data_IF_841195968624
#
_entry.id   IF_841195968624
#
_cell.length_a   1.000
_cell.length_b   1.000
_cell.length_c   1.000
_cell.angle_alpha   90.00
_cell.angle_beta   90.00
_cell.angle_gamma   90.00
#
_symmetry.space_group_name_H-M   'P 1'
#
loop_
_entity.id
_entity.type
_entity.pdbx_description
1 polymer ?
#
# COMPACT_ATOMS: atom_id res chain seq x y z
N UNK A 1 -1.81 5.04 -9.72
CA UNK A 1 -0.72 5.94 -9.72
C UNK A 1 -0.21 6.48 -8.76
N UNK A 2 -0.67 7.43 -7.50
CA UNK A 2 0.19 7.92 -6.30
C UNK A 2 0.49 7.10 -5.31
N UNK A 3 -0.25 6.06 -5.33
CA UNK A 3 -0.36 4.71 -4.04
C UNK A 3 1.38 3.48 -4.71
N UNK A 4 1.22 3.77 -6.12
CA UNK A 4 2.26 3.20 -6.62
C UNK A 4 3.77 3.63 -6.48
N UNK A 5 3.58 5.20 -7.10
CA UNK A 5 4.67 6.36 -6.99
C UNK A 5 5.47 6.15 -5.64
N UNK A 6 4.60 6.22 -4.20
CA UNK A 6 4.66 6.20 -3.00
C UNK A 6 5.35 4.87 -2.65
N UNK A 7 5.17 3.55 -2.70
CA UNK A 7 5.98 2.81 -3.03
C UNK A 7 7.37 2.66 -3.72
N UNK A 8 7.08 2.81 -5.15
CA UNK A 8 8.13 3.04 -5.73
C UNK A 8 9.58 4.22 -5.21
N UNK A 9 8.86 5.44 -4.13
CA UNK A 9 9.71 5.98 -3.78
C UNK A 9 10.53 5.90 -2.70
N UNK A 10 9.62 5.05 -1.64
CA UNK A 10 10.78 4.08 -0.46
C UNK A 10 11.67 3.01 -0.91
N UNK A 11 11.12 2.23 -1.88
CA UNK A 11 12.47 1.12 -2.50
C UNK A 11 13.68 1.10 -2.43
N UNK A 12 14.53 2.55 -3.06
CA UNK A 12 15.52 2.99 -3.13
C UNK A 12 16.17 2.77 -1.64
N UNK A 13 15.56 3.55 -1.21
CA UNK A 13 15.77 4.67 0.52
C UNK A 13 15.73 3.84 1.79
N UNK A 14 15.35 2.38 1.51
CA UNK A 14 15.47 1.53 2.51
C UNK A 14 16.48 1.08 2.77
N UNK A 15 17.44 0.65 1.87
CA UNK A 15 18.78 0.37 2.79
C UNK A 15 19.69 1.19 3.58
N UNK A 16 19.57 2.61 2.44
CA UNK A 16 19.87 3.42 3.32
C UNK A 16 19.45 3.93 4.72
N UNK A 17 17.98 3.82 4.91
CA UNK A 17 17.64 3.76 6.33
C UNK A 17 17.52 2.73 7.24
N UNK A 18 18.17 1.66 6.52
CA UNK A 18 18.49 0.67 7.54
C UNK A 18 19.41 0.75 8.04
N UNK A 19 21.03 0.93 7.26
CA UNK A 19 22.17 1.75 7.32
C UNK A 19 22.13 2.40 8.60
N UNK A 20 21.39 3.29 8.61
CA UNK A 20 21.10 4.71 9.69
C UNK A 20 20.73 4.50 10.77
N UNK A 21 19.99 3.53 10.74
CA UNK A 21 19.36 2.77 12.59
C UNK A 21 20.51 1.99 12.62
N UNK A 22 20.45 0.99 12.40
CA UNK A 22 21.97 -0.54 12.49
C UNK A 22 23.13 -0.15 12.88
N UNK A 23 24.06 0.96 12.13
CA UNK A 23 24.90 1.05 12.48
C UNK A 23 25.99 0.26 11.37
N UNK A 24 25.14 -0.83 11.00
CA UNK A 24 25.97 -2.06 10.28
C UNK A 24 26.19 -1.80 8.46
N UNK A 25 26.63 -3.04 8.19
CA UNK A 25 27.38 -2.90 6.59
C UNK A 25 26.14 -3.45 5.88
N UNK A 26 26.68 -3.32 4.37
CA UNK A 26 25.96 -3.41 3.74
C UNK A 26 24.99 -4.66 3.35
N UNK A 27 25.63 -5.89 3.80
CA UNK A 27 25.58 -7.27 4.14
C UNK A 27 24.52 -7.67 4.61
N UNK A 28 24.64 -7.18 5.97
CA UNK A 28 23.24 -7.19 7.10
C UNK A 28 22.07 -5.67 6.80
N UNK A 29 22.38 -4.82 5.90
CA UNK A 29 20.63 -3.83 5.38
C UNK A 29 20.36 -4.61 4.53
N UNK A 30 21.05 -5.64 4.05
CA UNK A 30 20.36 -6.39 2.91
C UNK A 30 19.27 -7.57 3.74
N UNK A 31 20.11 -8.13 4.68
CA UNK A 31 19.31 -9.37 4.98
C UNK A 31 18.16 -8.78 5.94
N UNK A 32 18.10 -6.98 6.53
CA UNK A 32 17.21 -6.89 7.24
C UNK A 32 16.04 -6.26 6.42
N UNK A 33 16.37 -5.59 5.21
CA UNK A 33 15.54 -5.39 3.78
C UNK A 33 15.21 -6.52 3.38
N UNK A 34 15.63 -7.53 3.18
CA UNK A 34 14.57 -8.83 2.50
C UNK A 34 13.72 -9.28 3.95
N UNK A 35 14.47 -9.29 5.29
CA UNK A 35 13.36 -9.87 6.40
C UNK A 35 12.08 -8.80 6.37
N UNK A 36 12.13 -7.71 5.95
CA UNK A 36 11.09 -6.51 6.49
C UNK A 36 9.87 -6.69 5.03
N UNK A 37 11.07 -7.06 3.99
CA UNK A 37 9.78 -7.16 2.50
C UNK A 37 9.17 -8.52 2.64
N UNK A 38 9.89 -9.57 3.32
CA UNK A 38 9.08 -10.90 3.44
C UNK A 38 7.84 -10.77 4.65
N UNK A 39 8.00 -9.36 5.74
CA UNK A 39 7.19 -9.64 6.52
C UNK A 39 6.12 -9.04 6.35
N UNK A 40 6.13 -7.93 5.25
CA UNK A 40 4.97 -7.48 4.52
C UNK A 40 4.05 -7.82 3.78
N UNK A 41 5.00 -8.91 2.98
CA UNK A 41 4.21 -9.74 1.57
C UNK A 41 3.61 -10.94 2.70
N UNK A 42 3.83 -11.25 3.60
CA UNK A 42 3.04 -12.53 4.10
C UNK A 42 2.04 -11.38 5.13
N UNK A 43 2.44 -10.77 5.67
CA UNK A 43 1.02 -9.98 5.96
C UNK A 43 -0.19 -9.30 5.05
N UNK A 44 0.17 -8.94 3.95
CA UNK A 44 -0.16 -8.41 2.84
C UNK A 44 -1.22 -10.21 2.21
N UNK A 45 -0.20 -11.14 1.74
CA UNK A 45 -1.03 -12.17 1.89
C UNK A 45 -2.13 -12.82 2.63
N UNK A 46 -1.69 -13.14 4.41
CA UNK A 46 -2.57 -13.39 5.26
C UNK A 46 -3.86 -12.60 5.22
N UNK A 47 -4.20 -11.35 5.02
CA UNK A 47 -4.75 -10.13 5.30
C UNK A 47 -5.38 -10.44 4.15
N UNK A 48 -5.04 -10.07 2.89
CA UNK A 48 -5.56 -10.11 1.57
C UNK A 48 -7.00 -10.36 1.32
N UNK A 49 -7.75 -11.89 1.75
CA UNK A 49 -8.72 -11.82 1.96
C UNK A 49 -9.44 -11.69 2.69
N UNK A 50 -8.93 -11.63 3.63
CA UNK A 50 -10.01 -10.66 4.90
C UNK A 50 -10.15 -9.22 4.36
N UNK A 51 -9.18 -8.38 4.19
CA UNK A 51 -9.88 -6.84 3.91
C UNK A 51 -10.84 -6.74 2.79
N UNK A 52 -10.82 -8.09 1.69
CA UNK A 52 -11.85 -7.91 0.61
C UNK A 52 -13.04 -8.30 1.35
N UNK A 53 -12.98 -9.39 2.00
CA UNK A 53 -14.70 -9.61 2.64
C UNK A 53 -14.86 -8.52 3.42
N UNK A 54 -14.07 -8.06 4.15
CA UNK A 54 -14.44 -6.51 4.94
C UNK A 54 -15.05 -5.46 3.99
N UNK A 55 -14.52 -5.52 2.70
CA UNK A 55 -15.02 -4.69 1.64
C UNK A 55 -16.01 -4.89 0.90
N UNK A 56 -16.16 -6.16 0.92
CA UNK A 56 -17.46 -6.91 0.21
C UNK A 56 -19.06 -6.81 1.21
N UNK A 57 -18.57 -6.24 2.38
CA UNK A 57 -19.60 -6.44 3.72
C UNK A 57 -19.76 -4.83 3.69
N UNK A 58 -18.80 -4.23 4.14
CA UNK A 58 -18.67 -2.89 4.90
C UNK A 58 -18.56 -2.22 3.71
N UNK A 59 -18.24 -1.80 2.37
CA UNK A 59 -18.25 -1.29 1.36
C UNK A 59 -16.95 -0.63 0.64
N UNK A 60 -16.80 -0.87 -0.15
CA UNK A 60 -15.33 -0.88 -0.95
C UNK A 60 -14.71 0.84 -1.00
N UNK A 61 -15.45 1.74 -0.63
CA UNK A 61 -15.25 2.79 -0.20
C UNK A 61 -14.70 3.26 1.04
N UNK A 62 -15.24 3.10 1.96
CA UNK A 62 -14.45 2.82 3.49
C UNK A 62 -13.45 2.18 3.68
N UNK A 63 -13.01 1.08 2.96
CA UNK A 63 -11.97 -0.05 3.59
C UNK A 63 -10.90 0.91 2.44
N UNK A 64 -10.83 1.04 1.48
CA UNK A 64 -9.98 1.70 0.83
C UNK A 64 -9.58 3.05 1.33
N UNK A 65 -10.27 3.89 1.64
CA UNK A 65 -9.89 5.26 2.73
C UNK A 65 -9.16 5.27 3.51
N UNK A 66 -9.22 4.07 4.71
CA UNK A 66 -9.41 3.88 5.78
C UNK A 66 -7.56 3.39 5.17
N UNK A 67 -7.63 2.66 4.53
CA UNK A 67 -6.56 2.01 3.89
C UNK A 67 -5.17 3.06 3.38
N UNK A 68 -5.37 3.89 2.73
CA UNK A 68 -4.76 4.81 2.19
C UNK A 68 -4.12 5.89 3.53
N UNK A 69 -5.36 6.06 4.38
CA UNK A 69 -4.63 6.79 5.49
C UNK A 69 -4.19 5.83 6.60
N UNK A 70 -4.33 4.43 6.56
CA UNK A 70 -2.87 3.95 7.45
C UNK A 70 -1.58 3.78 6.41
N UNK A 71 -2.04 3.99 5.62
CA UNK A 71 -0.79 3.88 4.44
C UNK A 71 -0.20 5.09 4.77
N UNK A 72 -0.53 6.38 4.50
CA UNK A 72 0.06 7.36 5.13
C UNK A 72 0.89 7.73 6.62
N UNK A 73 -0.08 6.92 7.76
CA UNK A 73 0.61 7.23 8.62
C UNK A 73 1.96 6.04 9.03
N UNK A 74 1.93 4.68 8.43
CA UNK A 74 3.05 3.90 8.03
C UNK A 74 4.35 4.49 7.56
N UNK A 75 3.84 5.28 7.07
CA UNK A 75 5.05 6.30 5.85
C UNK A 75 5.59 7.21 6.90
N UNK A 76 4.64 7.60 7.87
CA UNK A 76 5.30 8.85 8.65
C UNK A 76 6.02 7.96 10.06
N UNK A 77 5.39 6.58 10.39
CA UNK A 77 5.81 6.19 11.36
C UNK A 77 7.76 5.49 10.85
N UNK A 78 7.71 5.32 9.65
CA UNK A 78 8.94 4.80 8.86
C UNK A 78 10.01 6.14 8.38
N UNK A 79 9.47 7.31 8.45
CA UNK A 79 9.85 8.50 8.55
C UNK A 79 10.86 8.62 9.53
N UNK A 80 10.20 8.85 11.29
CA UNK A 80 10.30 9.37 12.41
C UNK A 80 10.94 7.85 12.94
N UNK A 81 11.20 6.53 12.54
CA UNK A 81 11.70 5.10 12.82
C UNK A 81 13.25 5.52 13.58
N UNK A 82 13.09 5.29 14.99
CA UNK A 82 14.33 5.26 15.77
C UNK A 82 15.03 3.84 15.76
N UNK A 83 14.51 2.81 15.31
CA UNK A 83 14.96 1.58 15.63
C UNK A 83 14.39 0.55 14.76
N UNK A 84 15.00 -0.66 14.31
CA UNK A 84 14.54 -1.69 13.95
C UNK A 84 13.61 -2.26 13.88
N UNK A 85 12.97 -2.28 15.25
CA UNK A 85 11.70 -2.81 15.69
C UNK A 85 10.71 -1.81 15.28
N UNK A 86 10.59 -0.71 15.08
CA UNK A 86 9.56 0.20 14.55
C UNK A 86 9.32 -0.09 13.20
N UNK A 87 10.91 -0.16 12.51
CA UNK A 87 10.39 -0.80 10.77
C UNK A 87 9.67 -1.77 10.76
N UNK A 88 9.60 -3.15 11.89
CA UNK A 88 9.47 -4.51 11.81
C UNK A 88 7.94 -4.10 12.05
N UNK A 89 7.20 -3.40 12.80
CA UNK A 89 6.06 -2.60 13.42
C UNK A 89 4.85 -2.20 12.03
N UNK A 90 6.16 -1.02 11.28
CA UNK A 90 5.29 -0.67 10.18
C UNK A 90 5.05 -1.29 8.75
N UNK A 91 6.26 -2.53 9.08
CA UNK A 91 6.02 -3.67 7.63
C UNK A 91 4.76 -4.26 8.05
N UNK A 92 4.40 -4.77 9.05
CA UNK A 92 3.27 -5.45 9.95
C UNK A 92 2.62 -4.68 9.15
N UNK A 93 1.84 -3.47 9.86
CA UNK A 93 0.70 -2.72 9.54
C UNK A 93 0.31 -2.24 7.96
N UNK A 94 1.79 -1.80 7.50
CA UNK A 94 1.85 -1.41 5.74
C UNK A 94 1.48 -2.56 5.31
N UNK A 95 1.77 -4.20 5.51
CA UNK A 95 1.23 -5.43 4.92
C UNK A 95 0.00 -5.52 5.04
N UNK A 96 -0.74 -5.35 6.11
CA UNK A 96 -1.97 -5.53 6.66
C UNK A 96 -3.24 -4.35 5.50
N UNK A 97 -2.53 -3.08 5.60
CA UNK A 97 -2.95 -2.20 4.60
C UNK A 97 -2.70 -2.39 2.91
N UNK A 98 -1.70 -2.93 2.90
CA UNK A 98 -1.58 -2.70 1.33
C UNK A 98 -2.32 -4.04 1.17
N UNK A 99 -3.27 -4.89 1.47
CA UNK A 99 -3.53 -6.14 1.12
C UNK A 99 -5.29 -4.93 0.30
N UNK A 100 -5.28 -3.90 0.43
CA UNK A 100 -6.34 -3.26 -0.52
C UNK A 100 -6.65 -3.04 -1.96
N UNK A 101 -5.19 -3.57 -2.67
CA UNK A 101 -4.77 -3.85 -4.14
C UNK A 101 -6.63 -4.83 -4.33
N UNK A 102 -6.88 -6.32 -3.96
CA UNK A 102 -8.08 -6.84 -4.47
C UNK A 102 -9.06 -5.48 -4.30
N UNK A 103 -9.07 -5.00 -3.23
CA UNK A 103 -10.34 -3.88 -3.25
C UNK A 103 -10.14 -2.60 -4.49
N UNK A 104 -9.26 -2.82 -4.59
CA UNK A 104 -9.25 -1.54 -5.76
C UNK A 104 -9.31 -2.14 -7.05
N UNK A 105 -9.14 -3.69 -7.03
CA UNK A 105 -9.40 -3.85 -8.50
C UNK A 105 -10.82 -4.38 -8.54
N UNK A 106 -11.70 -5.05 -7.45
CA UNK A 106 -13.21 -5.06 -7.24
C UNK A 106 -13.94 -4.02 -7.68
N UNK A 107 -13.00 -2.52 -6.78
CA UNK A 107 -13.81 -1.10 -7.06
C UNK A 107 -13.89 -0.85 -8.93
N UNK A 108 -12.64 -1.34 -9.46
CA UNK A 108 -12.64 -1.16 -10.79
C UNK A 108 -13.47 -1.79 -11.51
N UNK A 109 -14.04 -2.85 -11.18
CA UNK A 109 -14.59 -4.32 -11.57
C UNK A 109 -16.00 -3.54 -11.74
N UNK A 110 -16.46 -2.72 -10.18
CA UNK A 110 -17.86 -2.70 -10.46
C UNK A 110 -18.44 -1.37 -11.11
N UNK A 111 -17.22 -0.47 -11.13
CA UNK A 111 -17.43 0.86 -11.75
C UNK A 111 -17.31 0.93 -13.64
N UNK A 112 -17.29 -0.36 -14.05
CA UNK A 112 -16.63 -0.79 -15.44
C UNK A 112 -17.51 -1.12 -16.20
N UNK A 113 -18.22 -1.18 -17.18
CA UNK A 113 -19.19 -1.49 -18.02
C UNK A 113 -18.21 -2.96 -18.77
N UNK A 114 -18.83 -3.86 -19.15
CA UNK A 114 -18.31 -4.67 -19.69
C UNK A 114 -17.52 -4.66 -21.01
N UNK A 115 -18.01 -3.55 -21.74
CA UNK A 115 -17.21 -3.53 -22.81
C UNK A 115 -15.93 -2.62 -22.41
N UNK A 116 -15.70 -1.75 -21.84
CA UNK A 116 -14.92 -0.84 -21.13
C UNK A 116 -13.77 -1.56 -20.08
N UNK A 117 -14.08 -2.65 -19.63
CA UNK A 117 -13.59 -3.51 -18.31
C UNK A 117 -12.24 -3.59 -18.37
N UNK A 118 -11.86 -4.27 -20.08
CA UNK A 118 -10.39 -4.48 -20.36
C UNK A 118 -9.05 -2.75 -20.51
N UNK A 119 -10.17 -2.24 -21.19
CA UNK A 119 -9.56 -1.04 -21.18
C UNK A 119 -8.93 -0.22 -19.83
N UNK A 120 -10.12 -0.32 -19.21
CA UNK A 120 -9.87 0.38 -17.55
C UNK A 120 -8.50 -0.52 -16.46
N UNK A 121 -8.86 -1.83 -16.67
CA UNK A 121 -7.94 -2.08 -16.17
C UNK A 121 -6.62 -2.40 -16.60
N UNK A 122 -6.29 -2.00 -18.00
CA UNK A 122 -5.14 -1.62 -18.77
C UNK A 122 -4.78 -0.27 -18.34
N UNK A 123 -5.81 1.03 -18.20
CA UNK A 123 -5.35 2.07 -17.75
C UNK A 123 -4.57 2.05 -16.28
N UNK A 124 -5.56 1.38 -15.43
CA UNK A 124 -5.33 0.92 -14.25
C UNK A 124 -3.85 0.18 -13.98
N UNK A 125 -3.17 -0.75 -15.20
CA UNK A 125 -1.79 -1.05 -15.34
C UNK A 125 -0.80 -0.13 -15.39
N UNK A 126 -0.96 0.73 -16.41
CA UNK A 126 -0.22 1.55 -17.15
C UNK A 126 -0.45 3.08 -15.92
N UNK A 127 -1.37 3.37 -15.22
CA UNK A 127 -1.24 4.03 -14.26
C UNK A 127 -0.14 3.95 -12.88
N UNK A 128 -0.06 2.42 -12.66
CA UNK A 128 0.62 1.41 -11.63
C UNK A 128 2.14 1.78 -12.25
N UNK A 129 2.42 1.28 -13.35
CA UNK A 129 3.52 1.66 -14.40
C UNK A 129 4.37 2.54 -14.17
N UNK A 130 3.71 3.58 -14.50
CA UNK A 130 4.06 5.05 -14.73
C UNK A 130 4.43 5.62 -13.21
N UNK A 131 3.45 5.35 -12.43
CA UNK A 131 3.83 5.63 -10.69
C UNK A 131 5.20 4.74 -10.38
N UNK A 132 5.32 3.62 -10.40
CA UNK A 132 6.20 2.53 -9.87
C UNK A 132 7.79 3.44 -10.64
N UNK A 133 7.75 3.48 -12.00
CA UNK A 133 8.96 4.69 -12.13
C UNK A 133 9.25 5.68 -12.20
N UNK A 134 8.41 6.39 -11.79
CA UNK A 134 8.37 7.82 -11.16
C UNK A 134 9.00 7.48 -9.80
N UNK A 135 8.32 6.98 -8.89
CA UNK A 135 8.44 6.98 -7.55
C UNK A 135 10.11 6.61 -7.61
N UNK A 136 10.84 5.77 -8.04
CA UNK A 136 12.20 5.65 -7.82
C UNK A 136 13.14 6.76 -8.28
N UNK A 137 12.72 8.29 -9.05
CA UNK A 137 13.39 8.61 -9.48
C UNK A 137 13.15 10.10 -8.55
N UNK A 138 12.01 10.17 -7.77
CA UNK A 138 11.55 11.29 -6.70
C UNK A 138 12.50 10.53 -5.60
N UNK A 139 12.32 9.55 -5.13
CA UNK A 139 12.74 9.11 -4.05
C UNK A 139 14.67 9.17 -4.15
N UNK A 140 15.01 8.99 -5.39
CA UNK A 140 16.66 9.12 -5.42
C UNK A 140 16.81 10.48 -4.89
N UNK A 141 16.51 11.94 -5.45
CA UNK A 141 16.33 13.08 -5.93
C UNK A 141 15.80 13.63 -4.48
N UNK A 142 14.75 13.18 -3.41
CA UNK A 142 14.32 13.49 -2.46
C UNK A 142 15.53 12.64 -1.47
N UNK A 143 16.24 11.55 -1.24
CA UNK A 143 17.04 11.26 -0.72
C UNK A 143 18.26 12.13 -0.19
N UNK A 144 18.70 13.37 -1.05
CA UNK A 144 20.17 14.06 -1.19
C UNK A 144 19.49 15.13 -0.42
N UNK A 145 18.36 15.06 0.20
CA UNK A 145 17.82 15.90 1.35
C UNK A 145 17.85 15.33 2.67
N UNK A 146 18.03 13.97 2.46
CA UNK A 146 18.50 13.37 3.99
C UNK A 146 18.21 11.99 3.78
N UNK A 147 18.05 10.80 4.05
CA UNK A 147 17.61 9.25 4.02
C UNK A 147 15.94 9.51 4.15
N UNK A 148 15.72 10.03 5.02
CA UNK A 148 14.07 10.17 5.54
C UNK A 148 12.81 11.24 4.97
N UNK A 149 13.80 12.03 3.62
CA UNK A 149 12.79 13.10 3.08
C UNK A 149 11.36 11.74 2.14
N UNK A 150 12.23 11.21 1.88
CA UNK A 150 10.82 10.22 0.83
C UNK A 150 9.99 9.39 1.52
N UNK A 151 10.11 8.88 3.14
CA UNK A 151 9.47 8.73 3.85
C UNK A 151 8.61 9.90 3.70
N UNK A 152 8.70 11.24 4.26
CA UNK A 152 7.69 12.28 4.56
C UNK A 152 7.26 12.84 3.02
N UNK A 153 7.71 12.44 2.29
CA UNK A 153 7.00 12.38 0.97
C UNK A 153 5.78 11.55 0.49
N UNK A 154 6.68 10.53 0.76
CA UNK A 154 5.47 9.22 0.43
C UNK A 154 4.16 9.49 0.96
N UNK A 155 4.33 10.04 2.85
CA UNK A 155 3.33 9.96 3.61
C UNK A 155 2.65 11.30 3.49
N UNK A 156 3.16 11.91 2.75
CA UNK A 156 1.65 13.62 2.45
C UNK A 156 1.42 13.01 0.97
N UNK A 157 2.10 12.54 -0.24
CA UNK A 157 1.27 12.03 -1.42
C UNK A 157 0.21 11.07 -0.88
N UNK A 158 0.18 10.01 -0.24
CA UNK A 158 -0.27 9.27 0.19
C UNK A 158 -1.97 9.77 1.37
N UNK A 159 -1.61 10.87 2.20
CA UNK A 159 -2.89 11.71 2.35
C UNK A 159 -3.22 12.56 2.02
N UNK A 160 -3.01 13.48 0.98
CA UNK A 160 -3.27 13.54 -0.67
C UNK A 160 -4.43 12.86 -1.21
N UNK A 161 -3.84 11.88 -1.62
CA UNK A 161 -4.57 10.62 -2.33
C UNK A 161 -5.55 10.21 -1.33
N UNK A 162 -5.40 10.06 -0.07
CA UNK A 162 -6.86 10.03 0.65
C UNK A 162 -8.03 11.14 1.02
N UNK A 163 -7.34 12.42 0.92
CA UNK A 163 -8.35 13.00 0.97
C UNK A 163 -8.45 13.47 -0.92
N UNK A 164 -7.96 13.29 -1.77
CA UNK A 164 -8.83 13.06 -2.88
C UNK A 164 -9.86 11.93 -3.19
N UNK A 165 -9.33 11.13 -2.74
CA UNK A 165 -10.56 9.58 -2.61
C UNK A 165 -11.30 10.13 -1.88
N UNK A 166 -11.68 11.19 -0.81
CA UNK A 166 -12.76 11.16 -0.18
C UNK A 166 -13.79 11.86 -0.71
N UNK A 167 -13.46 12.62 -1.48
CA UNK A 167 -14.00 13.33 -2.72
C UNK A 167 -14.65 12.66 -4.01
N UNK A 168 -13.91 12.34 -4.31
CA UNK A 168 -13.79 11.32 -5.71
C UNK A 168 -14.67 9.74 -5.55
N UNK A 169 -14.03 9.32 -4.67
CA UNK A 169 -14.67 7.85 -4.64
C UNK A 169 -16.24 7.57 -4.30
N UNK A 170 -17.08 7.09 -5.30
CA UNK A 170 -18.48 6.72 -4.92
C UNK A 170 -18.06 5.70 -3.94
N UNK A 171 -19.51 5.28 -3.19
CA UNK A 171 -19.36 3.66 -3.17
C UNK A 171 -19.73 3.16 -4.02
N UNK A 172 -19.96 1.57 -4.51
CA UNK A 172 -20.58 0.75 -5.30
C UNK A 172 -20.62 -0.62 -4.71
N UNK A 173 -20.71 -0.68 -3.24
CA UNK A 173 -21.54 -2.10 -2.95
C UNK A 173 -22.88 -1.26 -2.85
N UNK A 174 -23.61 -1.59 -3.51
CA UNK A 174 -25.45 -1.47 -2.77
C UNK A 174 -26.06 -3.11 -2.28
N UNK A 175 -26.77 -2.45 -1.68
CA UNK A 175 -27.59 -3.79 -0.56
C UNK A 175 -28.14 -5.20 -1.40
N UNK A 176 -28.52 -4.78 -2.96
CA UNK A 176 -28.38 -5.99 -3.57
C UNK A 176 -27.00 -6.91 -3.69
N UNK A 177 -25.90 -6.07 -3.86
CA UNK A 177 -24.42 -6.90 -3.96
C UNK A 177 -23.67 -7.43 -2.61
N UNK A 178 -24.43 -6.92 -1.85
CA UNK A 178 -23.28 -7.11 -0.43
C UNK A 178 -23.58 -8.18 -0.39
N UNK A 179 -22.18 -8.71 0.42
CA UNK A 179 -21.88 -10.22 0.77
C UNK A 179 -22.01 -10.45 2.50
N UNK A 180 -22.10 -11.27 2.63
CA UNK A 180 -22.21 -11.13 4.37
C UNK A 180 -20.70 -11.87 4.27
N UNK A 181 -20.03 -11.31 5.52
CA UNK A 181 -18.65 -11.78 5.81
C UNK A 181 -18.67 -12.94 6.19
N UNK A 182 -17.80 -14.23 5.75
CA UNK A 182 -17.30 -15.46 6.40
C UNK A 182 -16.38 -15.78 6.30
N UNK A 183 -15.63 -15.82 7.46
CA UNK A 183 -14.72 -16.46 7.65
C UNK A 183 -13.81 -17.49 7.17
N UNK A 184 -14.49 -18.53 6.33
CA UNK A 184 -14.14 -19.51 5.38
C UNK A 184 -13.48 -18.57 4.28
N UNK A 185 -14.32 -17.68 3.57
CA UNK A 185 -13.91 -17.09 2.51
C UNK A 185 -12.91 -16.15 2.56
N UNK A 186 -12.48 -15.48 3.99
CA UNK A 186 -11.81 -14.78 4.53
C UNK A 186 -10.18 -14.96 4.98
N UNK A 187 -10.17 -16.88 4.51
CA UNK A 187 -8.70 -17.57 4.75
C UNK A 187 -8.32 -17.87 3.58
N UNK A 188 -6.99 -17.42 3.75
CA UNK A 188 -6.47 -17.59 2.61
C UNK A 188 -5.77 -19.15 1.70
N UNK A 189 -6.35 -20.02 2.59
CA UNK A 189 -6.18 -21.33 2.60
C UNK A 189 -7.96 -21.91 2.44
N UNK A 190 -8.98 -21.12 2.21
CA UNK A 190 -10.19 -21.43 2.78
C UNK A 190 -10.82 -21.44 0.98
N UNK A 191 -10.11 -21.56 -0.15
CA UNK A 191 -11.31 -21.45 -1.28
C UNK A 191 -11.03 -22.74 -2.04
#
# INVERSE_FOLDING_TARGET
MIDSMGIGLIMPVMPSLIIDLGGQDLSNAAIWGGFLAAIFSVMQFVCGPTVGSISDRFGRRPVLLISLAVLSIDYLIMGFAQSMWMLVLARIFGGITSATQSTANAYMADISSPDKKAQNFGLMGAAFGVGFILGPVLGGVLSELGPRAPFFAAAALAAINTVFGFFVLSETVTDAIRRPFRWRRANPFGA
#
